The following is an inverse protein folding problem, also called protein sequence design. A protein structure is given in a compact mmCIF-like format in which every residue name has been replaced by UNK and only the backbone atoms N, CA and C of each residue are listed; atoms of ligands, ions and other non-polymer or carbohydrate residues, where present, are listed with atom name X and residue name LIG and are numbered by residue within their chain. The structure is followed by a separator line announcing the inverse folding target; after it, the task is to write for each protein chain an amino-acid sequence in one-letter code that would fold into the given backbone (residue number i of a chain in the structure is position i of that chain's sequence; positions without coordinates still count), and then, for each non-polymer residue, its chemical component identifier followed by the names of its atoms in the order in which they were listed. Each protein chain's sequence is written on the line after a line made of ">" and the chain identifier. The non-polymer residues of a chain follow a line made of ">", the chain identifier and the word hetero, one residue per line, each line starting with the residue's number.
data_IF_738760895830
#
_entry.id   IF_738760895830
#
_cell.length_a   1.000
_cell.length_b   1.000
_cell.length_c   1.000
_cell.angle_alpha   90.00
_cell.angle_beta   90.00
_cell.angle_gamma   90.00
#
_symmetry.space_group_name_H-M   'P 1'
#
loop_
_entity.id
_entity.type
_entity.pdbx_description
1 polymer ?
#
# COMPACT_ATOMS: atom_id res chain seq x y z
N UNK A 1 5.58 -21.76 -3.78
CA UNK A 1 4.92 -21.18 -2.46
C UNK A 1 4.69 -19.61 -2.72
N UNK A 2 3.54 -19.42 -2.27
CA UNK A 2 2.73 -18.19 -2.26
C UNK A 2 3.94 -16.87 -1.39
N UNK A 3 3.83 -15.83 -1.58
CA UNK A 3 4.53 -14.87 -0.55
C UNK A 3 3.57 -13.94 -0.24
N UNK A 4 3.09 -13.88 0.68
CA UNK A 4 2.18 -12.80 1.21
C UNK A 4 2.91 -11.32 1.76
N UNK A 5 2.06 -10.65 1.02
CA UNK A 5 2.97 -8.61 1.60
C UNK A 5 1.67 -7.74 1.95
N UNK A 6 2.25 -7.24 2.70
CA UNK A 6 1.32 -6.14 3.31
C UNK A 6 1.54 -4.79 2.20
N UNK A 7 0.23 -4.22 2.06
CA UNK A 7 -0.21 -2.50 1.72
C UNK A 7 -0.56 -1.86 2.62
N UNK A 8 -0.28 -0.83 2.41
CA UNK A 8 -0.58 0.41 2.96
C UNK A 8 -1.04 1.57 2.28
N UNK A 9 -2.36 2.50 1.72
CA UNK A 9 -2.39 3.65 1.25
C UNK A 9 -3.49 4.52 1.80
N UNK A 10 -3.93 5.82 1.36
CA UNK A 10 -4.66 6.78 1.79
C UNK A 10 -5.73 6.14 1.33
N UNK A 11 -6.63 6.60 2.38
CA UNK A 11 -8.27 6.87 1.67
C UNK A 11 -9.11 7.83 0.99
N UNK A 12 -7.41 8.58 0.36
CA UNK A 12 -8.46 9.93 -0.65
C UNK A 12 -8.45 8.70 -1.91
N UNK A 13 -9.37 9.79 -2.91
CA UNK A 13 -9.90 9.36 -4.18
C UNK A 13 -9.25 9.01 -4.65
N UNK A 14 -7.89 9.57 -4.99
CA UNK A 14 -6.62 9.42 -6.15
C UNK A 14 -5.91 7.92 -5.20
N UNK A 15 -5.81 7.83 -4.35
CA UNK A 15 -5.02 6.14 -3.86
C UNK A 15 -5.93 5.09 -3.75
N UNK A 16 -7.35 5.70 -3.69
CA UNK A 16 -8.30 4.42 -3.97
C UNK A 16 -8.63 4.26 -5.50
N UNK A 17 -8.08 4.93 -6.08
CA UNK A 17 -8.80 5.05 -7.78
C UNK A 17 -7.60 3.85 -8.30
N UNK A 18 -6.38 4.60 -7.92
CA UNK A 18 -4.94 3.87 -8.14
C UNK A 18 -4.79 2.25 -7.91
N UNK A 19 -5.07 2.33 -6.80
CA UNK A 19 -5.24 0.75 -5.93
C UNK A 19 -6.10 -0.36 -6.38
N UNK A 20 -7.29 0.35 -6.82
CA UNK A 20 -8.80 -0.47 -6.45
C UNK A 20 -8.63 -1.74 -7.88
N UNK A 21 -7.68 -2.04 -9.05
CA UNK A 21 -7.48 -3.46 -9.74
C UNK A 21 -6.47 -4.21 -8.33
N UNK A 22 -5.81 -3.72 -7.99
CA UNK A 22 -5.00 -4.31 -7.45
C UNK A 22 -5.23 -4.97 -6.02
N UNK A 23 -6.10 -3.99 -5.00
CA UNK A 23 -6.72 -4.66 -4.34
C UNK A 23 -7.80 -5.75 -4.36
N UNK A 24 -8.35 -5.35 -5.38
CA UNK A 24 -9.72 -6.25 -5.66
C UNK A 24 -9.16 -7.38 -6.41
N UNK A 25 -7.98 -7.78 -6.60
CA UNK A 25 -7.82 -9.20 -7.48
C UNK A 25 -8.03 -8.82 -8.59
N UNK A 26 -8.15 -7.69 -9.30
CA UNK A 26 -8.56 -7.15 -11.11
C UNK A 26 -6.97 -7.62 -11.72
N UNK A 27 -5.66 -7.48 -10.70
CA UNK A 27 -4.55 -8.01 -11.76
C UNK A 27 -3.86 -8.98 -10.88
N UNK A 28 -3.50 -10.12 -12.10
CA UNK A 28 -2.81 -10.96 -11.57
C UNK A 28 -1.41 -10.81 -10.81
N UNK A 29 -1.44 -11.41 -10.03
CA UNK A 29 0.06 -11.08 -8.68
C UNK A 29 1.07 -12.44 -8.70
N UNK A 30 0.42 -13.61 -9.63
CA UNK A 30 1.63 -14.69 -9.91
C UNK A 30 1.81 -15.51 -8.22
N UNK A 31 2.99 -15.32 -7.68
CA UNK A 31 3.35 -16.26 -6.52
C UNK A 31 3.41 -15.02 -5.63
N UNK A 32 2.15 -13.73 -5.97
CA UNK A 32 2.33 -12.80 -4.80
C UNK A 32 0.62 -13.12 -4.14
N UNK A 33 0.37 -12.53 -3.09
CA UNK A 33 -0.88 -12.04 -2.61
C UNK A 33 -0.67 -10.93 -1.77
N UNK A 34 -1.59 -10.21 -1.47
CA UNK A 34 -1.84 -8.94 -0.70
C UNK A 34 -2.81 -9.17 0.33
N UNK A 35 -2.47 -8.96 1.48
CA UNK A 35 -3.29 -9.04 2.75
C UNK A 35 -4.33 -8.04 2.54
N UNK A 36 -5.45 -7.30 3.62
CA UNK A 36 -6.11 -6.91 3.47
C UNK A 36 -5.54 -5.20 3.71
N UNK A 37 -5.50 -4.67 2.51
CA UNK A 37 -4.71 -3.20 2.86
C UNK A 37 -5.06 -2.67 4.31
N UNK A 38 -4.02 -1.62 4.39
CA UNK A 38 -3.95 -0.93 5.48
C UNK A 38 -4.46 0.44 5.24
N UNK A 39 -5.60 1.08 5.36
CA UNK A 39 -6.11 2.45 5.06
C UNK A 39 -5.81 3.31 6.46
N UNK A 40 -4.80 4.29 6.04
CA UNK A 40 -4.49 5.37 7.00
C UNK A 40 -3.99 6.55 6.17
N UNK A 41 -3.67 7.72 6.84
CA UNK A 41 -3.16 9.14 6.67
C UNK A 41 -2.11 8.99 6.37
N UNK A 42 -1.67 10.07 5.30
CA UNK A 42 -0.91 10.26 4.35
C UNK A 42 0.38 10.45 5.80
N UNK A 43 0.43 11.26 6.58
CA UNK A 43 1.24 11.27 7.28
C UNK A 43 1.86 9.85 8.49
N UNK A 44 1.12 9.47 8.91
CA UNK A 44 0.96 8.15 9.38
C UNK A 44 1.90 6.98 8.19
N UNK A 45 1.09 6.94 7.15
CA UNK A 45 1.91 6.10 6.30
C UNK A 45 3.39 6.87 5.88
N UNK A 46 3.90 8.00 6.22
CA UNK A 46 5.13 8.40 5.64
C UNK A 46 6.01 7.99 6.93
N UNK A 47 5.09 8.15 8.39
CA UNK A 47 6.32 7.75 9.16
C UNK A 47 6.39 6.20 9.36
N UNK A 48 5.61 5.84 8.69
CA UNK A 48 5.85 3.89 8.61
C UNK A 48 6.42 3.41 7.74
N UNK A 49 6.84 4.04 6.88
CA UNK A 49 7.60 3.71 5.67
C UNK A 49 9.25 4.06 5.72
N UNK A 50 9.64 4.90 7.29
CA UNK A 50 10.78 4.98 7.73
C UNK A 50 11.16 3.74 8.61
N UNK A 51 10.05 3.61 9.07
CA UNK A 51 10.39 2.33 10.39
C UNK A 51 10.09 1.30 9.44
N UNK A 52 10.20 0.73 8.23
CA UNK A 52 9.81 -0.26 7.40
C UNK A 52 8.40 -1.24 7.74
N UNK A 53 7.33 -0.58 8.67
CA UNK A 53 6.52 -1.09 9.12
C UNK A 53 5.59 -2.10 7.82
N UNK A 54 5.06 -1.82 7.00
CA UNK A 54 4.77 -2.36 6.20
C UNK A 54 5.51 -2.69 4.81
N UNK A 55 5.00 -4.09 4.04
CA UNK A 55 5.98 -4.20 3.48
C UNK A 55 6.04 -3.24 1.75
N UNK A 56 4.91 -3.22 1.54
CA UNK A 56 4.49 -1.63 0.11
C UNK A 56 3.92 -0.45 0.92
N UNK A 57 3.98 0.23 0.74
CA UNK A 57 2.99 1.24 1.64
C UNK A 57 3.50 2.71 0.34
N UNK A 58 1.92 3.23 0.16
CA UNK A 58 2.00 4.42 -0.42
C UNK A 58 2.99 5.44 0.14
N UNK A 59 4.15 6.27 -0.40
CA UNK A 59 4.67 7.62 0.22
C UNK A 59 4.38 8.93 -0.64
N UNK A 60 4.39 9.84 0.05
CA UNK A 60 4.25 11.25 -0.56
C UNK A 60 5.72 11.78 -0.86
N UNK A 61 5.44 12.38 -1.94
CA UNK A 61 6.95 12.98 -2.35
C UNK A 61 7.64 14.06 -1.07
N UNK A 62 7.13 14.57 -0.73
CA UNK A 62 7.13 15.49 0.33
C UNK A 62 8.38 14.99 1.47
N UNK A 63 7.66 13.25 1.83
CA UNK A 63 8.44 12.26 2.90
C UNK A 63 9.81 12.15 2.73
N UNK A 64 10.22 12.55 0.89
CA UNK A 64 11.46 12.68 1.02
C UNK A 64 12.77 13.51 0.66
N UNK A 65 12.25 14.86 0.91
CA UNK A 65 12.92 16.01 0.95
C UNK A 65 12.68 16.88 -0.21
#
# INVERSE_FOLDING_TARGET
>A
MTTQLSLGYSPCPNDTFIFYALTHGHIPLHNLQLSVPVLDDVETLNTWALSAKLDITKLSFHALG
#
